data_IF_891745975709
#
_entry.id   IF_891745975709
#
_cell.length_a   1.000
_cell.length_b   1.000
_cell.length_c   1.000
_cell.angle_alpha   90.00
_cell.angle_beta   90.00
_cell.angle_gamma   90.00
#
_symmetry.space_group_name_H-M   'P 1'
#
loop_
_entity.id
_entity.type
_entity.pdbx_description
1 polymer ?
#
# COMPACT_ATOMS: atom_id res chain seq x y z
N UNK A 1 26.39 -38.59 -10.19
CA UNK A 1 25.79 -38.12 -9.13
C UNK A 1 25.20 -38.62 -7.70
N UNK A 2 26.20 -37.71 -6.79
CA UNK A 2 26.22 -38.95 -5.30
C UNK A 2 24.73 -38.45 -4.77
N UNK A 3 24.02 -39.27 -4.44
CA UNK A 3 22.74 -39.29 -3.95
C UNK A 3 22.64 -38.07 -2.53
N UNK A 4 24.12 -37.91 -1.99
CA UNK A 4 24.07 -36.69 -0.88
C UNK A 4 23.83 -35.06 -1.59
N UNK A 5 24.46 -35.31 -2.90
CA UNK A 5 24.17 -33.81 -3.34
C UNK A 5 22.87 -33.78 -4.19
N UNK A 6 22.16 -35.19 -4.69
CA UNK A 6 21.12 -35.29 -4.83
C UNK A 6 19.80 -34.73 -4.02
N UNK A 7 19.98 -35.05 -2.76
CA UNK A 7 19.23 -35.11 -1.10
C UNK A 7 19.80 -33.74 -1.01
N UNK A 8 20.86 -33.27 -1.06
CA UNK A 8 20.91 -31.47 -0.64
C UNK A 8 20.39 -30.41 -2.02
N UNK A 9 20.52 -31.18 -3.14
CA UNK A 9 19.47 -29.91 -4.39
C UNK A 9 17.74 -30.19 -3.71
N UNK A 10 17.52 -31.51 -3.66
CA UNK A 10 16.66 -31.59 -3.58
C UNK A 10 15.46 -30.29 -1.81
N UNK A 11 16.66 -31.02 -0.97
CA UNK A 11 16.53 -30.20 0.28
C UNK A 11 16.24 -28.59 0.27
N UNK A 12 17.23 -27.87 -0.71
CA UNK A 12 17.52 -26.73 -0.77
C UNK A 12 16.60 -26.27 -1.60
N UNK A 13 15.90 -27.42 -2.79
CA UNK A 13 14.51 -26.70 -3.54
C UNK A 13 13.12 -26.70 -2.96
N UNK A 14 13.12 -27.64 -1.71
CA UNK A 14 11.71 -28.19 -0.86
C UNK A 14 11.74 -26.81 -0.01
N UNK A 15 13.14 -26.18 0.64
CA UNK A 15 13.14 -25.55 1.61
C UNK A 15 12.60 -23.92 0.76
N UNK A 16 13.36 -24.30 -0.43
CA UNK A 16 12.78 -22.67 -1.66
C UNK A 16 11.43 -22.55 -1.70
N UNK A 17 11.13 -24.03 -1.84
CA UNK A 17 9.84 -23.68 -2.23
C UNK A 17 8.79 -23.17 -0.67
N UNK A 18 9.00 -23.12 0.35
CA UNK A 18 8.60 -22.94 1.43
C UNK A 18 9.14 -21.65 2.65
N UNK A 19 9.92 -20.77 1.26
CA UNK A 19 10.06 -18.98 1.57
C UNK A 19 8.88 -18.21 1.94
N UNK A 20 8.67 -18.00 3.00
CA UNK A 20 6.88 -17.42 3.67
C UNK A 20 6.81 -16.17 2.65
N UNK A 21 5.86 -15.99 2.30
CA UNK A 21 5.26 -14.42 1.76
C UNK A 21 6.10 -13.41 2.58
N UNK A 22 6.58 -13.94 3.89
CA UNK A 22 7.00 -12.73 5.12
C UNK A 22 8.18 -12.68 4.54
N UNK A 23 9.11 -13.76 4.13
CA UNK A 23 10.83 -13.12 4.10
C UNK A 23 10.88 -13.03 2.62
N UNK A 24 10.07 -13.14 1.23
CA UNK A 24 9.54 -12.41 0.37
C UNK A 24 9.56 -10.92 0.50
N UNK A 25 8.43 -10.56 0.86
CA UNK A 25 8.13 -9.13 1.65
C UNK A 25 9.42 -8.59 2.46
N UNK A 26 10.13 -8.89 3.57
CA UNK A 26 11.29 -8.65 4.02
C UNK A 26 12.49 -8.30 2.82
N UNK A 27 12.56 -9.04 2.29
CA UNK A 27 13.76 -8.93 0.88
C UNK A 27 13.47 -7.93 0.55
N UNK A 28 11.95 -7.29 -0.19
CA UNK A 28 11.95 -6.52 -1.15
C UNK A 28 12.29 -4.96 -0.46
N UNK A 29 11.73 -4.89 1.31
CA UNK A 29 12.10 -3.80 2.32
C UNK A 29 13.36 -3.47 2.62
N UNK A 30 14.68 -4.27 2.51
CA UNK A 30 15.56 -4.41 2.83
C UNK A 30 16.24 -3.69 1.42
N UNK A 31 16.00 -4.80 0.06
CA UNK A 31 16.57 -3.93 -1.14
C UNK A 31 16.34 -2.69 -1.10
N UNK A 32 14.80 -2.24 -1.29
CA UNK A 32 14.29 -0.93 -1.23
C UNK A 32 14.95 0.18 -0.05
N UNK A 33 15.80 -0.33 1.38
CA UNK A 33 16.69 0.09 2.43
C UNK A 33 18.07 0.29 1.42
N UNK A 34 18.34 0.16 0.55
CA UNK A 34 19.81 -0.05 0.16
C UNK A 34 20.72 -1.03 0.09
N UNK A 35 20.08 -2.42 0.65
CA UNK A 35 21.08 -3.49 0.99
C UNK A 35 21.49 -4.25 -0.73
N UNK A 36 22.38 -4.69 -0.62
CA UNK A 36 22.99 -5.75 -2.30
C UNK A 36 22.19 -6.83 -1.99
N UNK A 37 21.50 -7.34 -3.55
CA UNK A 37 21.16 -8.39 -3.98
C UNK A 37 21.80 -9.50 -3.20
N UNK A 38 23.24 -9.32 -3.34
CA UNK A 38 24.23 -10.46 -2.99
C UNK A 38 24.56 -10.53 -1.03
N UNK A 39 24.56 -9.64 -0.59
CA UNK A 39 24.72 -9.35 0.75
C UNK A 39 23.48 -9.91 1.56
N UNK A 40 21.96 -9.85 1.00
CA UNK A 40 20.87 -10.14 1.53
C UNK A 40 20.86 -11.77 1.09
N UNK A 41 21.05 -12.41 0.10
CA UNK A 41 21.41 -14.06 -0.49
C UNK A 41 22.89 -14.42 0.51
N UNK A 42 23.28 -13.57 0.80
CA UNK A 42 24.83 -14.55 1.80
C UNK A 42 23.92 -14.60 3.00
N UNK A 43 23.49 -13.67 3.34
CA UNK A 43 22.61 -13.61 5.07
C UNK A 43 21.67 -14.37 4.86
N UNK A 44 20.87 -14.56 4.40
CA UNK A 44 19.56 -15.87 4.13
C UNK A 44 19.93 -16.74 3.90
N UNK A 45 20.67 -17.25 2.81
CA UNK A 45 21.15 -18.60 2.51
C UNK A 45 20.52 -18.86 1.22
N UNK A 46 19.51 -17.55 0.39
CA UNK A 46 18.93 -17.48 -0.40
C UNK A 46 19.91 -17.44 -2.12
N UNK A 47 19.51 -18.01 -2.74
CA UNK A 47 20.13 -17.82 -3.86
C UNK A 47 19.53 -16.14 -4.79
N UNK A 48 20.66 -15.53 -5.60
CA UNK A 48 20.26 -13.94 -6.00
C UNK A 48 19.63 -14.27 -6.37
N UNK A 49 19.55 -15.05 -7.99
CA UNK A 49 18.41 -14.88 -9.07
C UNK A 49 17.32 -15.05 -8.07
N UNK A 50 17.00 -15.92 -7.13
CA UNK A 50 15.80 -15.87 -6.08
C UNK A 50 14.99 -14.37 -6.34
N UNK A 51 16.13 -13.66 -5.21
CA UNK A 51 15.79 -12.51 -4.45
C UNK A 51 15.77 -11.65 -5.69
N UNK A 52 16.27 -11.51 -7.22
CA UNK A 52 16.19 -10.74 -8.29
C UNK A 52 14.65 -10.87 -8.64
N UNK A 53 14.09 -12.36 -8.35
CA UNK A 53 12.69 -12.77 -9.16
C UNK A 53 11.54 -12.36 -7.95
N UNK A 54 12.30 -12.27 -6.77
CA UNK A 54 11.16 -11.70 -5.70
C UNK A 54 10.88 -10.40 -6.33
N UNK A 55 12.43 -9.75 -6.29
CA UNK A 55 11.68 -8.48 -6.45
C UNK A 55 10.77 -7.68 -7.98
N UNK A 56 11.60 -8.46 -8.87
CA UNK A 56 10.68 -7.74 -10.06
C UNK A 56 9.32 -8.34 -9.38
N UNK A 57 8.85 -9.45 -9.23
CA UNK A 57 7.32 -10.10 -9.03
C UNK A 57 6.42 -8.71 -8.18
N UNK A 58 7.40 -9.06 -6.73
CA UNK A 58 6.65 -8.10 -5.80
C UNK A 58 7.10 -6.73 -5.85
N UNK A 59 8.02 -6.61 -6.50
CA UNK A 59 8.19 -5.21 -6.41
C UNK A 59 6.53 -4.41 -7.43
N UNK A 60 7.00 -5.22 -8.58
CA UNK A 60 6.11 -4.67 -10.11
C UNK A 60 4.91 -4.72 -10.07
N UNK A 61 4.02 -5.96 -9.29
CA UNK A 61 2.89 -6.38 -9.25
C UNK A 61 2.40 -5.61 -8.37
N UNK A 62 3.14 -5.90 -6.74
CA UNK A 62 2.53 -4.77 -5.65
C UNK A 62 2.64 -3.64 -6.03
N UNK A 63 3.59 -3.08 -6.36
CA UNK A 63 3.18 -1.52 -6.63
C UNK A 63 2.23 -0.79 -7.38
N UNK A 64 1.92 -1.67 -8.63
CA UNK A 64 1.04 -1.77 -9.38
C UNK A 64 -0.41 -1.71 -8.89
N UNK A 65 -0.71 -2.71 -8.13
CA UNK A 65 -1.49 -2.78 -6.92
C UNK A 65 -2.01 -1.58 -6.25
N UNK A 66 -1.04 -1.06 -5.32
CA UNK A 66 -1.21 0.06 -5.00
C UNK A 66 -1.60 1.19 -5.43
N UNK A 67 -0.83 1.47 -6.35
CA UNK A 67 -0.92 3.00 -7.27
C UNK A 67 -2.41 2.65 -7.22
N UNK A 68 -3.04 1.63 -7.91
CA UNK A 68 -4.18 1.38 -8.43
C UNK A 68 -5.33 1.74 -7.87
N UNK A 69 -5.15 0.71 -6.56
CA UNK A 69 -6.39 1.45 -5.24
C UNK A 69 -6.10 2.60 -5.25
N UNK A 70 -5.06 3.22 -5.16
CA UNK A 70 -5.54 5.00 -4.87
C UNK A 70 -5.91 5.45 -5.87
N UNK A 71 -5.81 5.43 -7.15
CA UNK A 71 -6.16 5.94 -8.32
C UNK A 71 -7.65 5.69 -9.28
N UNK A 72 -8.38 4.82 -8.32
CA UNK A 72 -9.51 3.92 -8.76
C UNK A 72 -10.21 4.50 -7.22
N UNK A 73 -9.89 5.06 -6.32
CA UNK A 73 -10.78 5.87 -5.48
C UNK A 73 -10.96 4.52 -3.81
N UNK A 74 -10.39 3.55 -4.49
CA UNK A 74 -10.90 2.17 -3.83
C UNK A 74 -10.27 2.43 -1.85
N UNK A 75 -9.03 3.32 -2.04
CA UNK A 75 -8.40 3.66 -0.79
C UNK A 75 -7.96 5.21 -1.05
N UNK A 76 -8.38 5.76 -0.47
CA UNK A 76 -8.38 7.08 -0.13
C UNK A 76 -6.72 7.54 0.58
N UNK A 77 -6.44 6.46 1.56
CA UNK A 77 -5.33 6.71 2.74
C UNK A 77 -4.78 5.41 2.93
N UNK A 78 -2.83 5.85 2.95
CA UNK A 78 -1.82 5.02 2.63
C UNK A 78 -2.53 3.45 4.26
N UNK A 79 -2.32 3.99 5.40
CA UNK A 79 -3.56 3.18 6.05
C UNK A 79 -4.63 2.29 5.05
N UNK A 80 -5.61 2.73 4.96
CA UNK A 80 -6.52 1.95 4.31
C UNK A 80 -5.92 1.04 3.16
N UNK A 81 -4.78 1.19 2.32
CA UNK A 81 -3.89 0.75 1.25
C UNK A 81 -3.72 -0.80 2.10
N UNK A 82 -2.80 0.28 3.68
CA UNK A 82 -1.89 -1.08 4.32
C UNK A 82 -3.01 -2.29 4.96
N UNK A 83 -4.48 -1.96 5.31
CA UNK A 83 -4.81 -2.73 5.58
C UNK A 83 -5.74 -3.76 4.74
N UNK A 84 -5.90 -2.83 3.21
CA UNK A 84 -6.63 -4.03 2.63
C UNK A 84 -5.61 -4.90 1.89
N UNK A 85 -3.79 -4.91 1.68
CA UNK A 85 -3.20 -5.36 1.67
C UNK A 85 -2.68 -6.51 2.65
N UNK A 86 -3.22 -6.50 3.95
CA UNK A 86 -2.78 -7.17 4.99
C UNK A 86 -3.98 -8.43 4.91
N UNK A 87 -5.34 -8.06 4.66
CA UNK A 87 -6.43 -8.62 4.41
C UNK A 87 -6.06 -9.50 2.96
N UNK A 88 -5.55 -9.22 2.23
CA UNK A 88 -5.13 -9.75 0.88
C UNK A 88 -3.92 -11.01 0.83
N UNK A 89 -4.22 -11.88 1.29
CA UNK A 89 -3.18 -12.80 1.55
C UNK A 89 -2.14 -13.09 0.33
N UNK A 90 -2.03 -12.47 -0.71
CA UNK A 90 -0.95 -12.61 -1.43
C UNK A 90 0.06 -11.28 -1.54
N UNK A 91 0.20 -10.62 -0.51
CA UNK A 91 0.40 -9.38 -0.37
C UNK A 91 1.19 -8.98 1.10
N UNK A 92 2.21 -9.58 1.76
CA UNK A 92 2.49 -9.04 2.98
C UNK A 92 3.73 -7.71 2.65
N UNK A 93 3.13 -6.40 3.06
CA UNK A 93 4.45 -4.84 2.64
C UNK A 93 4.53 -4.59 3.84
N UNK A 94 5.55 -3.82 3.63
CA UNK A 94 5.65 -3.16 5.24
C UNK A 94 4.84 -1.63 4.79
N UNK A 95 4.32 -1.03 5.61
CA UNK A 95 3.95 0.49 5.70
C UNK A 95 4.91 1.82 4.87
N UNK A 96 6.16 1.50 5.39
CA UNK A 96 7.77 2.35 4.82
C UNK A 96 7.08 1.90 3.04
N UNK A 97 6.88 0.80 2.86
CA UNK A 97 7.34 0.62 1.44
C UNK A 97 6.09 0.92 0.75
N UNK A 98 5.11 0.86 1.26
CA UNK A 98 3.49 1.53 0.72
C UNK A 98 3.55 3.06 0.18
N UNK A 99 4.41 3.43 1.37
CA UNK A 99 4.50 5.17 1.10
C UNK A 99 5.53 5.59 0.56
N UNK A 100 6.74 4.43 0.54
CA UNK A 100 7.87 4.79 -0.71
C UNK A 100 7.06 4.79 -1.92
N UNK A 101 6.46 3.89 -2.12
CA UNK A 101 6.02 3.34 -3.65
C UNK A 101 5.03 4.77 -3.49
N UNK A 102 3.77 5.30 -3.01
CA UNK A 102 3.41 6.09 -3.80
C UNK A 102 4.14 7.49 -3.76
N UNK A 103 5.39 7.92 -2.88
CA UNK A 103 6.40 9.09 -3.63
C UNK A 103 7.32 8.74 -4.55
N UNK A 104 7.65 7.61 -5.05
CA UNK A 104 8.08 6.92 -6.79
C UNK A 104 7.06 7.53 -7.54
N UNK A 105 6.00 7.46 -7.17
CA UNK A 105 4.64 7.44 -8.15
C UNK A 105 3.85 8.94 -8.23
N UNK A 106 4.72 9.59 -7.60
CA UNK A 106 4.73 11.33 -7.04
C UNK A 106 2.93 11.33 -6.64
N UNK A 107 2.72 10.36 -5.84
CA UNK A 107 1.39 10.49 -4.92
C UNK A 107 1.47 10.94 -3.37
N UNK A 108 1.56 12.22 -3.40
CA UNK A 108 1.95 12.50 -2.39
C UNK A 108 0.94 12.87 -1.26
N UNK A 109 0.88 12.94 0.11
CA UNK A 109 -0.16 13.39 0.84
C UNK A 109 -0.66 15.12 0.80
N UNK A 110 -1.87 15.15 0.12
CA UNK A 110 -2.50 16.13 0.49
C UNK A 110 -3.11 16.25 1.89
N UNK A 111 -2.73 17.30 2.59
CA UNK A 111 -3.97 17.90 3.66
C UNK A 111 -5.29 18.50 3.58
N UNK A 112 -6.17 18.10 3.63
CA UNK A 112 -7.76 18.65 2.92
C UNK A 112 -7.36 19.92 3.97
N UNK A 113 -7.81 20.86 2.99
CA UNK A 113 -7.25 22.63 2.91
C UNK A 113 -8.84 22.87 4.50
N UNK A 114 -8.43 23.63 5.46
CA UNK A 114 -9.96 23.86 6.13
C UNK A 114 -10.40 24.49 4.99
N UNK A 115 -11.90 24.44 5.70
CA UNK A 115 -12.76 25.15 4.57
C UNK A 115 -13.16 26.97 5.62
N UNK A 116 -13.03 27.93 4.56
CA UNK A 116 -12.86 28.87 4.60
C UNK A 116 -14.17 29.04 5.94
N UNK A 117 -13.74 30.18 7.20
CA UNK A 117 -14.40 30.34 8.05
C UNK A 117 -15.55 31.40 7.55
N UNK A 118 -16.70 31.10 7.78
CA UNK A 118 -17.63 31.96 7.44
C UNK A 118 -17.51 33.09 7.97
N UNK A 119 -17.59 34.33 7.39
CA UNK A 119 -17.99 35.60 8.02
C UNK A 119 -18.73 35.99 8.71
N UNK A 120 -19.50 36.71 9.75
CA UNK A 120 -20.25 36.68 10.34
C UNK A 120 -21.71 37.11 9.18
N UNK A 121 -21.42 38.03 8.53
CA UNK A 121 -22.13 38.35 7.57
C UNK A 121 -22.98 37.10 6.63
N UNK A 122 -21.99 36.21 6.40
CA UNK A 122 -22.30 34.81 5.50
C UNK A 122 -23.66 33.79 7.09
N UNK A 123 -22.82 34.10 7.87
CA UNK A 123 -23.53 33.54 9.26
C UNK A 123 -24.73 34.20 9.68
N UNK A 124 -25.19 35.45 9.59
CA UNK A 124 -26.13 36.43 9.37
C UNK A 124 -27.54 35.95 8.45
N UNK A 125 -26.75 36.04 7.05
CA UNK A 125 -27.85 35.53 6.02
C UNK A 125 -27.79 33.86 6.26
N UNK A 126 -27.08 33.26 6.31
CA UNK A 126 -28.11 31.50 6.38
C UNK A 126 -28.87 31.56 7.71
N UNK A 127 -28.80 32.75 8.61
CA UNK A 127 -29.35 32.50 10.08
C UNK A 127 -31.21 32.61 9.69
N UNK A 128 -31.06 34.13 8.81
CA UNK A 128 -32.29 34.90 8.32
C UNK A 128 -33.34 34.24 7.48
N UNK A 129 -32.16 32.87 6.52
CA UNK A 129 -32.75 32.44 5.88
C UNK A 129 -33.42 30.99 6.25
N UNK A 130 -32.91 30.36 7.19
CA UNK A 130 -33.39 29.50 7.88
C UNK A 130 -34.41 29.78 8.87
N UNK A 131 -34.60 30.53 9.68
CA UNK A 131 -35.65 31.51 9.92
C UNK A 131 -37.35 31.83 9.37
N UNK A 132 -36.81 31.98 7.94
CA UNK A 132 -37.79 32.65 6.87
C UNK A 132 -38.30 30.97 6.50
N UNK A 133 -37.31 29.77 6.43
CA UNK A 133 -37.47 28.64 5.92
C UNK A 133 -38.04 27.99 7.03
N UNK A 134 -38.72 28.13 8.30
CA UNK A 134 -38.56 27.27 9.41
C UNK A 134 -39.46 26.60 9.29
N UNK A 135 -40.39 26.98 8.65
CA UNK A 135 -41.89 25.99 8.57
C UNK A 135 -41.50 25.24 7.42
N UNK A 136 -40.64 25.18 6.79
CA UNK A 136 -40.64 24.25 5.32
C UNK A 136 -40.81 22.78 5.51
N UNK A 137 -41.60 22.52 4.84
CA UNK A 137 -41.93 21.02 4.95
C UNK A 137 -40.92 20.11 3.29
N UNK A 138 -40.86 18.70 3.39
CA UNK A 138 -39.87 18.09 2.11
C UNK A 138 -40.58 18.36 0.84
N UNK A 139 -41.64 18.50 0.90
CA UNK A 139 -42.67 18.92 -0.34
C UNK A 139 -42.30 20.49 -0.57
N UNK A 140 -42.15 21.35 -0.16
CA UNK A 140 -41.56 22.77 -0.04
C UNK A 140 -39.93 23.03 -0.76
N UNK A 141 -39.18 22.10 0.00
CA UNK A 141 -38.34 21.45 -0.52
C UNK A 141 -37.87 21.06 -2.27
N UNK A 142 -39.15 20.50 -2.77
CA UNK A 142 -39.05 19.83 -3.85
C UNK A 142 -39.20 20.88 -5.24
N UNK A 143 -39.79 21.79 -4.45
CA UNK A 143 -40.26 22.66 -5.93
C UNK A 143 -39.19 23.48 -6.55
#
# INVERSE_FOLDING_TARGET
MNSNEVYRIIFRFEMAKHISLFMKGVAVDMLIGGFSIRSFAKKFGVSPASVIMWRTLYHDKGISKIVRWIVSGKCETVKNVKKELDNDNETKVLYATVTRTLKRNDLIAVTKKKKPNLEENHINVRLEFANEHKSWTVDDWKK
#
